data_IF_792565283781
#
_entry.id   IF_792565283781
#
_cell.length_a   1.000
_cell.length_b   1.000
_cell.length_c   1.000
_cell.angle_alpha   90.00
_cell.angle_beta   90.00
_cell.angle_gamma   90.00
#
_symmetry.space_group_name_H-M   'P 1'
#
loop_
_entity.id
_entity.type
_entity.pdbx_description
1 polymer ?
#
# COMPACT_ATOMS: atom_id res chain seq x y z
N UNK A 1 17.43 5.44 2.29
CA UNK A 1 16.15 4.97 2.98
C UNK A 1 14.87 4.05 2.69
N UNK A 2 14.18 4.17 3.54
CA UNK A 2 12.88 3.04 3.34
C UNK A 2 11.82 3.83 2.49
N UNK A 3 11.92 4.85 2.23
CA UNK A 3 10.67 5.46 1.63
C UNK A 3 11.19 5.45 -0.05
N UNK A 4 12.18 5.29 -0.20
CA UNK A 4 12.86 4.84 -1.39
C UNK A 4 13.03 3.44 -2.00
N UNK A 5 13.06 2.79 -0.94
CA UNK A 5 13.56 1.49 -1.28
C UNK A 5 11.78 0.57 -1.04
N UNK A 6 11.71 1.10 -0.18
CA UNK A 6 10.28 -0.02 0.08
C UNK A 6 9.57 0.65 -0.27
N UNK A 7 9.03 1.73 0.47
CA UNK A 7 7.39 2.23 0.45
C UNK A 7 7.09 2.22 -1.20
N UNK A 8 7.79 2.21 -2.18
CA UNK A 8 7.70 2.68 -3.44
C UNK A 8 6.09 1.35 -3.79
N UNK A 9 6.54 0.15 -3.28
CA UNK A 9 5.24 -1.12 -3.20
C UNK A 9 4.01 -0.29 -3.32
N UNK A 10 4.02 0.23 -1.80
CA UNK A 10 2.97 0.86 -1.36
C UNK A 10 2.02 1.79 -2.08
N UNK A 11 2.99 2.69 -2.20
CA UNK A 11 2.65 4.13 -2.74
C UNK A 11 2.17 3.77 -4.74
N UNK A 12 2.41 2.64 -5.01
CA UNK A 12 1.94 2.23 -6.28
C UNK A 12 0.51 1.49 -5.97
N UNK A 13 0.09 0.51 -5.22
CA UNK A 13 -0.71 -0.25 -4.72
C UNK A 13 -1.56 1.14 -4.39
N UNK A 14 -1.45 1.75 -3.76
CA UNK A 14 -2.43 2.97 -3.42
C UNK A 14 -3.11 3.87 -4.50
N UNK A 15 -2.34 4.35 -5.44
CA UNK A 15 -2.59 5.07 -6.54
C UNK A 15 -2.97 3.65 -7.90
N UNK A 16 -2.99 2.25 -7.65
CA UNK A 16 -3.73 1.01 -8.42
C UNK A 16 -5.38 1.97 -7.58
N UNK A 17 -5.11 1.67 -6.56
CA UNK A 17 -6.80 0.97 -5.32
C UNK A 17 -7.31 2.70 -5.58
N UNK A 18 -6.75 3.64 -5.13
CA UNK A 18 -7.38 4.76 -4.83
C UNK A 18 -7.06 5.90 -5.90
N UNK A 19 -6.63 6.00 -6.87
CA UNK A 19 -6.42 6.91 -7.81
C UNK A 19 -5.37 7.67 -7.93
N UNK A 20 -5.05 8.82 -8.53
CA UNK A 20 -4.25 9.57 -8.18
C UNK A 20 -4.35 10.82 -6.99
N UNK A 21 -3.12 10.74 -6.24
CA UNK A 21 -3.23 11.41 -5.67
C UNK A 21 -2.42 12.89 -5.58
N UNK A 22 -3.09 13.78 -4.55
CA UNK A 22 -3.31 15.24 -5.35
C UNK A 22 -2.12 16.17 -4.15
N UNK A 23 -1.68 15.31 -2.72
CA UNK A 23 -1.44 16.38 -1.57
C UNK A 23 -0.32 15.14 -0.75
N UNK A 24 0.93 15.37 -0.26
CA UNK A 24 1.26 14.29 0.34
C UNK A 24 1.72 15.16 2.14
N UNK A 25 1.92 14.64 2.82
CA UNK A 25 2.62 15.06 3.95
C UNK A 25 3.18 14.30 5.09
N UNK A 26 4.51 14.14 5.98
CA UNK A 26 4.85 13.42 6.32
C UNK A 26 6.16 13.98 7.10
N UNK A 27 6.24 13.07 7.99
CA UNK A 27 7.44 13.18 9.02
C UNK A 27 8.38 11.74 8.92
N UNK A 28 9.30 11.63 9.34
CA UNK A 28 10.83 10.98 9.23
C UNK A 28 11.77 11.22 10.51
N UNK A 29 12.39 10.09 10.70
CA UNK A 29 13.22 9.55 11.59
C UNK A 29 14.55 8.76 11.75
N UNK A 30 15.77 9.25 11.58
CA UNK A 30 17.11 8.03 11.61
C UNK A 30 17.54 7.79 13.14
N UNK A 31 16.22 7.79 14.03
CA UNK A 31 17.06 8.03 15.49
C UNK A 31 17.38 6.36 15.78
N UNK A 32 16.65 5.56 15.54
CA UNK A 32 16.57 4.30 15.97
C UNK A 32 17.86 3.60 15.42
N UNK A 33 18.07 3.97 14.28
CA UNK A 33 19.95 3.24 13.30
C UNK A 33 21.20 4.20 13.42
N UNK A 34 20.72 5.67 13.34
CA UNK A 34 21.49 6.51 13.34
C UNK A 34 22.08 6.85 12.14
N UNK A 35 21.44 6.40 11.27
CA UNK A 35 22.10 6.20 9.82
C UNK A 35 21.46 7.53 9.14
N UNK A 36 22.44 7.99 8.04
CA UNK A 36 21.85 9.69 7.80
C UNK A 36 20.81 9.30 6.78
N UNK A 37 20.48 8.50 6.14
CA UNK A 37 18.83 8.11 5.78
C UNK A 37 17.64 7.72 6.88
N UNK A 38 16.44 7.46 6.63
CA UNK A 38 15.34 7.42 7.28
C UNK A 38 15.34 5.77 7.47
N UNK A 39 14.81 5.82 8.92
CA UNK A 39 14.32 4.26 9.17
C UNK A 39 13.21 4.37 9.37
N UNK A 40 12.61 5.07 9.63
CA UNK A 40 11.32 5.27 10.18
C UNK A 40 10.80 6.88 8.91
N UNK A 41 9.32 6.34 9.15
CA UNK A 41 8.39 7.66 8.37
C UNK A 41 7.04 7.48 8.77
N UNK A 42 6.38 8.26 8.83
CA UNK A 42 5.02 8.23 8.94
C UNK A 42 4.42 9.52 7.70
N UNK A 43 3.26 9.06 6.93
CA UNK A 43 2.36 9.82 5.40
C UNK A 43 1.22 9.73 5.33
N UNK A 44 1.00 11.24 5.09
CA UNK A 44 -0.31 10.72 4.72
C UNK A 44 -0.42 11.53 3.78
N UNK A 45 -1.39 11.04 3.02
CA UNK A 45 -1.61 11.08 1.34
C UNK A 45 -3.35 11.76 1.03
N UNK A 46 -3.65 12.52 0.24
CA UNK A 46 -4.89 12.72 -0.27
C UNK A 46 -5.29 12.86 -1.43
N UNK A 47 -6.47 12.40 -1.62
CA UNK A 47 -6.08 11.85 -3.41
C UNK A 47 -7.14 13.01 -4.20
N UNK A 48 -7.27 12.51 -5.33
CA UNK A 48 -8.36 14.12 -6.74
C UNK A 48 -9.70 13.26 -5.72
N UNK A 49 -10.44 12.27 -5.62
CA UNK A 49 -11.60 12.07 -5.15
C UNK A 49 -11.90 12.24 -3.72
N UNK A 50 -11.21 13.08 -3.05
CA UNK A 50 -10.79 12.56 -1.61
C UNK A 50 -10.69 12.00 -0.57
N UNK A 51 -10.46 10.73 -1.26
CA UNK A 51 -10.02 9.90 -0.50
C UNK A 51 -8.70 10.09 0.60
N UNK A 52 -8.35 9.17 1.59
CA UNK A 52 -7.66 9.73 2.51
C UNK A 52 -6.68 8.70 2.80
N UNK A 53 -5.29 8.53 2.91
CA UNK A 53 -4.36 7.25 3.39
C UNK A 53 -3.49 7.57 4.41
N UNK A 54 -3.25 6.24 5.30
CA UNK A 54 -2.12 7.24 5.91
C UNK A 54 -1.43 5.67 6.32
N UNK A 55 0.17 5.92 5.73
CA UNK A 55 1.39 5.08 5.74
C UNK A 55 2.29 5.26 6.87
N UNK A 56 2.61 4.30 7.41
CA UNK A 56 3.89 3.93 8.72
C UNK A 56 4.78 2.94 8.10
N UNK A 57 6.33 3.52 7.64
CA UNK A 57 7.12 2.50 7.46
C UNK A 57 8.24 2.81 8.19
N UNK A 58 8.82 1.42 8.87
CA UNK A 58 10.10 1.41 9.53
C UNK A 58 10.99 -0.09 9.05
N UNK A 59 11.69 -0.31 9.10
CA UNK A 59 12.79 -1.34 9.41
C UNK A 59 13.39 -1.46 10.73
N UNK A 60 13.18 -0.42 11.27
CA UNK A 60 14.08 -0.71 12.55
C UNK A 60 12.53 -1.11 13.88
N UNK A 61 11.48 -1.16 13.07
CA UNK A 61 10.51 -1.58 14.17
C UNK A 61 10.20 -2.80 13.99
N UNK A 62 9.96 -4.38 14.99
CA UNK A 62 9.74 -5.60 14.82
C UNK A 62 8.55 -5.46 15.11
N UNK A 63 7.63 -5.51 13.65
CA UNK A 63 6.56 -6.10 13.69
C UNK A 63 6.00 -6.79 12.97
N UNK A 64 5.19 -7.49 12.68
CA UNK A 64 4.20 -8.14 11.57
C UNK A 64 3.39 -7.77 10.53
N UNK A 65 3.23 -6.52 10.61
CA UNK A 65 2.38 -5.28 10.09
C UNK A 65 2.93 -4.85 8.60
N UNK A 66 3.52 -6.48 7.73
CA UNK A 66 4.02 -5.56 6.63
C UNK A 66 3.38 -7.12 5.37
N UNK A 67 3.22 -6.59 4.25
CA UNK A 67 2.60 -7.70 3.54
C UNK A 67 3.41 -8.77 3.13
N UNK A 68 4.73 -9.02 3.28
CA UNK A 68 5.41 -9.89 3.32
C UNK A 68 5.55 -11.01 4.47
N UNK A 69 5.45 -10.75 5.52
CA UNK A 69 5.14 -11.35 6.69
C UNK A 69 3.64 -11.80 6.71
N UNK A 70 2.44 -11.13 5.97
CA UNK A 70 1.70 -11.53 6.21
C UNK A 70 0.99 -11.98 5.32
N UNK A 71 1.09 -11.77 4.15
CA UNK A 71 0.17 -12.16 2.70
C UNK A 71 0.43 -14.11 2.27
N UNK A 72 1.36 -14.26 2.68
CA UNK A 72 1.85 -16.17 2.65
C UNK A 72 2.18 -16.04 1.36
N UNK A 73 2.59 -15.11 0.60
CA UNK A 73 2.77 -15.68 -1.12
C UNK A 73 4.06 -15.93 -1.05
N UNK A 74 5.21 -15.37 -0.22
CA UNK A 74 6.81 -16.11 -0.35
C UNK A 74 7.04 -16.97 0.87
N UNK A 75 7.59 -18.17 0.25
CA UNK A 75 7.84 -19.18 1.27
C UNK A 75 9.45 -18.74 2.10
N UNK A 76 10.23 -18.20 1.85
CA UNK A 76 10.60 -17.50 2.59
C UNK A 76 10.67 -16.53 3.82
N UNK A 77 9.54 -15.97 4.04
CA UNK A 77 8.93 -15.60 5.24
C UNK A 77 7.93 -16.42 5.80
N UNK A 78 8.24 -16.43 7.23
CA UNK A 78 7.33 -16.89 8.25
C UNK A 78 5.93 -16.31 8.45
N UNK A 79 4.79 -16.76 7.69
CA UNK A 79 3.84 -16.13 7.89
C UNK A 79 2.81 -16.23 8.89
N UNK A 80 2.73 -14.57 9.25
CA UNK A 80 1.88 -14.07 10.69
C UNK A 80 0.54 -13.96 10.09
N UNK A 81 -0.35 -14.37 11.54
CA UNK A 81 -1.66 -14.35 10.74
C UNK A 81 -2.36 -12.74 11.12
N UNK A 82 -1.60 -11.68 10.31
CA UNK A 82 -1.95 -10.14 10.96
C UNK A 82 -3.05 -9.47 9.32
N UNK A 83 -3.54 -8.90 9.59
CA UNK A 83 -3.73 -7.33 8.57
C UNK A 83 -2.27 -7.00 8.42
N UNK A 84 -1.82 -5.99 7.12
CA UNK A 84 -1.46 -5.12 7.38
C UNK A 84 -1.47 -3.75 6.22
N UNK A 85 -2.93 -4.23 5.54
CA UNK A 85 -4.07 -2.76 5.06
C UNK A 85 -5.52 -3.07 5.74
N UNK A 86 -5.84 -1.51 5.91
CA UNK A 86 -6.80 -1.37 6.53
C UNK A 86 -8.17 -0.63 5.78
N UNK A 87 -8.76 -0.97 4.69
CA UNK A 87 -9.64 0.06 4.17
C UNK A 87 -10.64 0.13 4.12
N UNK A 88 -11.15 1.25 4.03
CA UNK A 88 -12.39 1.57 4.95
C UNK A 88 -13.33 2.66 3.81
N UNK A 89 -14.42 2.54 3.50
CA UNK A 89 -15.08 2.83 2.18
C UNK A 89 -16.78 3.46 2.88
N UNK A 90 -17.71 3.82 2.34
CA UNK A 90 -18.99 4.26 2.79
C UNK A 90 -20.02 3.40 2.43
N UNK A 91 -19.54 2.10 2.49
CA UNK A 91 -20.61 0.97 1.94
C UNK A 91 -19.86 -0.55 2.61
N UNK A 92 -18.46 -0.39 3.37
CA UNK A 92 -18.12 -1.64 3.74
C UNK A 92 -16.62 -0.98 4.04
N UNK A 93 -16.08 -1.74 4.87
CA UNK A 93 -14.20 -1.92 5.18
C UNK A 93 -13.42 -3.38 4.28
N UNK A 94 -12.13 -3.23 3.86
CA UNK A 94 -11.83 -4.60 3.62
C UNK A 94 -10.56 -4.61 4.46
N UNK A 95 -10.08 -5.71 5.17
CA UNK A 95 -8.60 -5.75 5.61
C UNK A 95 -7.70 -6.82 4.96
N UNK A 96 -6.71 -6.55 4.36
CA UNK A 96 -5.79 -7.56 3.79
C UNK A 96 -4.68 -7.74 4.94
N UNK A 97 -3.96 -8.68 4.12
CA UNK A 97 -4.33 -9.68 3.27
C UNK A 97 -5.35 -11.13 3.69
N UNK A 98 -6.18 -10.98 4.71
CA UNK A 98 -6.70 -11.76 5.29
C UNK A 98 -8.28 -11.73 4.70
N UNK A 99 -8.17 -10.54 4.35
CA UNK A 99 -9.66 -10.81 3.23
C UNK A 99 -10.98 -10.51 3.94
N UNK A 100 -10.88 -10.09 5.20
CA UNK A 100 -12.05 -9.50 5.90
C UNK A 100 -12.86 -8.44 5.47
N UNK A 101 -13.96 -8.90 4.65
CA UNK A 101 -15.12 -7.80 4.34
C UNK A 101 -16.11 -7.46 5.60
N UNK A 102 -16.37 -6.08 5.44
CA UNK A 102 -17.38 -5.89 6.76
C UNK A 102 -18.48 -4.64 6.19
N UNK A 103 -19.79 -5.42 6.28
CA UNK A 103 -20.62 -4.67 6.01
C UNK A 103 -21.78 -4.41 6.72
N UNK A 104 -22.80 -3.42 6.49
CA UNK A 104 -23.98 -3.63 7.06
C UNK A 104 -24.69 -4.33 6.10
N UNK A 105 -26.42 -5.02 7.21
CA UNK A 105 -27.08 -5.53 6.08
C UNK A 105 -28.31 -4.39 5.93
N UNK A 106 -28.28 -3.71 4.71
CA UNK A 106 -28.88 -2.52 4.09
C UNK A 106 -27.88 -1.18 4.38
N UNK A 107 -28.69 -0.41 4.74
CA UNK A 107 -28.68 1.02 5.37
C UNK A 107 -26.85 1.25 6.63
N UNK A 108 -26.16 1.69 6.66
CA UNK A 108 -25.22 2.18 7.79
C UNK A 108 -25.69 2.82 8.96
N UNK A 109 -26.24 1.59 10.05
CA UNK A 109 -25.72 2.02 11.77
C UNK A 109 -25.12 1.75 12.60
N UNK A 110 -24.85 2.40 13.24
CA UNK A 110 -24.00 2.19 14.70
C UNK A 110 -24.82 1.25 15.65
N UNK A 111 -25.69 1.23 15.21
CA UNK A 111 -26.62 -0.19 16.37
C UNK A 111 -27.26 -1.10 16.11
N UNK A 112 -26.63 -1.44 14.50
CA UNK A 112 -26.63 -2.81 14.03
C UNK A 112 -25.49 -3.50 14.16
N UNK A 113 -25.56 -4.77 13.94
CA UNK A 113 -24.21 -5.75 14.40
C UNK A 113 -23.30 -5.52 13.01
N UNK A 114 -22.35 -5.34 12.76
CA UNK A 114 -21.45 -5.40 11.70
C UNK A 114 -20.97 -6.86 10.88
N UNK A 115 -21.48 -7.06 9.82
CA UNK A 115 -21.53 -8.16 9.03
C UNK A 115 -19.73 -8.59 8.99
N UNK A 116 -19.46 -9.78 8.96
CA UNK A 116 -18.10 -10.17 8.37
C UNK A 116 -17.82 -11.57 7.48
N UNK A 117 -17.86 -11.22 6.25
CA UNK A 117 -17.26 -12.17 5.44
C UNK A 117 -16.05 -12.57 4.93
N UNK A 118 -15.61 -13.48 4.59
CA UNK A 118 -14.02 -13.85 3.64
C UNK A 118 -14.56 -14.41 2.67
N UNK A 119 -14.09 -13.38 1.30
CA UNK A 119 -14.23 -14.21 -0.17
C UNK A 119 -12.94 -15.33 -0.38
N UNK A 120 -13.48 -15.87 -0.92
CA UNK A 120 -13.10 -17.14 -1.35
C UNK A 120 -11.99 -16.60 -2.70
N UNK A 121 -10.68 -17.00 -2.54
CA UNK A 121 -10.36 -15.97 -3.79
C UNK A 121 -8.93 -17.57 -4.04
N UNK A 122 -8.88 -17.88 -5.04
CA UNK A 122 -8.11 -18.62 -5.47
C UNK A 122 -6.25 -18.57 -5.36
N UNK A 123 -5.81 -19.41 -4.46
CA UNK A 123 -4.47 -18.67 -4.26
C UNK A 123 -3.29 -18.04 -5.63
N UNK A 124 -2.49 -17.43 -5.75
CA UNK A 124 -1.65 -16.70 -7.07
C UNK A 124 -0.13 -16.65 -6.33
N UNK A 125 0.75 -16.91 -6.93
CA UNK A 125 1.88 -16.81 -6.87
C UNK A 125 2.39 -15.17 -7.29
N UNK A 126 2.01 -14.02 -7.62
CA UNK A 126 2.62 -13.09 -8.02
C UNK A 126 3.48 -12.83 -8.78
N UNK A 127 4.86 -13.70 -8.41
CA UNK A 127 6.24 -13.76 -8.89
C UNK A 127 5.58 -14.47 -10.37
N UNK A 128 5.32 -15.61 -10.21
CA UNK A 128 4.92 -16.56 -11.35
C UNK A 128 4.11 -16.08 -12.13
N UNK A 129 3.20 -15.03 -12.06
CA UNK A 129 1.53 -14.09 -12.53
C UNK A 129 2.59 -13.23 -13.39
N UNK A 130 3.72 -12.11 -12.89
CA UNK A 130 4.16 -11.74 -13.53
C UNK A 130 5.15 -11.75 -14.58
N UNK A 131 5.66 -12.79 -14.21
CA UNK A 131 6.57 -13.53 -15.41
C UNK A 131 5.76 -13.92 -16.99
N UNK A 132 4.44 -14.87 -16.32
CA UNK A 132 3.54 -14.96 -16.99
C UNK A 132 3.09 -14.10 -18.64
N UNK A 133 2.70 -12.95 -17.25
CA UNK A 133 2.29 -11.53 -18.19
C UNK A 133 4.08 -10.85 -18.83
N UNK A 134 4.86 -10.74 -18.30
CA UNK A 134 6.04 -10.55 -19.39
C UNK A 134 6.00 -11.81 -20.32
N UNK A 135 5.99 -12.39 -20.16
CA UNK A 135 6.36 -13.41 -21.61
C UNK A 135 5.00 -12.80 -22.69
N UNK A 136 3.50 -12.38 -22.42
CA UNK A 136 2.97 -12.25 -23.21
C UNK A 136 3.13 -10.63 -23.54
N UNK A 137 4.01 -9.99 -23.01
CA UNK A 137 3.89 -8.84 -23.42
C UNK A 137 5.23 -8.74 -24.87
N UNK A 138 6.59 -9.64 -24.30
CA UNK A 138 7.61 -9.67 -24.90
C UNK A 138 6.65 -10.16 -26.49
N UNK A 139 6.00 -10.94 -26.17
CA UNK A 139 5.09 -11.78 -27.81
C UNK A 139 4.46 -10.44 -28.44
N UNK A 140 3.92 -9.39 -27.77
CA UNK A 140 2.72 -8.38 -28.46
C UNK A 140 1.67 -9.17 -28.54
N UNK A 141 1.16 -9.66 -27.34
CA UNK A 141 -0.27 -10.43 -27.37
C UNK A 141 -0.86 -9.70 -26.18
N UNK A 142 -0.44 -8.67 -25.41
CA UNK A 142 -1.51 -7.76 -24.47
C UNK A 142 -0.16 -6.52 -24.24
N UNK A 143 -0.82 -5.59 -23.65
CA UNK A 143 -0.20 -4.71 -23.31
C UNK A 143 0.38 -4.79 -21.45
N UNK A 144 1.33 -3.68 -21.52
CA UNK A 144 1.87 -4.26 -19.66
C UNK A 144 1.15 -3.48 -18.46
N UNK A 145 0.48 -3.70 -17.72
CA UNK A 145 -0.47 -3.45 -16.96
C UNK A 145 0.53 -2.39 -16.32
N UNK A 146 1.66 -2.41 -16.10
CA UNK A 146 2.16 -1.17 -15.64
C UNK A 146 3.56 -0.59 -16.52
N UNK A 147 2.85 0.73 -17.06
CA UNK A 147 4.15 0.94 -18.09
C UNK A 147 5.10 2.65 -17.55
N UNK A 148 6.40 2.70 -18.38
CA UNK A 148 7.01 3.32 -17.92
C UNK A 148 6.53 4.90 -17.57
N UNK A 149 5.61 5.27 -18.08
CA UNK A 149 4.68 6.82 -18.02
C UNK A 149 3.99 6.31 -16.66
N UNK A 150 3.40 5.36 -16.27
CA UNK A 150 2.93 4.99 -15.07
C UNK A 150 3.62 4.91 -14.05
N UNK A 151 5.11 4.28 -14.16
CA UNK A 151 6.20 4.40 -12.65
C UNK A 151 6.77 5.77 -12.46
N UNK A 152 6.51 6.88 -13.61
CA UNK A 152 7.08 7.89 -13.35
C UNK A 152 6.10 9.02 -12.18
N UNK A 153 4.85 8.59 -12.63
CA UNK A 153 3.97 8.86 -11.51
C UNK A 153 3.94 8.37 -9.96
N UNK A 154 3.96 7.42 -9.79
CA UNK A 154 4.62 6.85 -8.44
C UNK A 154 5.77 7.26 -8.25
N UNK A 155 7.39 7.30 -9.00
CA UNK A 155 8.16 8.20 -8.67
C UNK A 155 7.86 9.53 -8.07
N UNK A 156 7.15 10.27 -9.00
CA UNK A 156 6.77 11.78 -8.54
C UNK A 156 5.91 11.64 -7.11
N UNK A 157 5.53 10.93 -6.91
CA UNK A 157 4.99 10.86 -5.80
C UNK A 157 5.81 10.53 -4.12
N UNK A 158 6.75 9.46 -4.82
CA UNK A 158 8.00 9.41 -4.26
C UNK A 158 8.68 10.13 -3.70
N UNK A 159 9.25 10.83 -4.71
CA UNK A 159 10.00 12.50 -4.33
C UNK A 159 9.35 13.47 -3.78
N UNK A 160 7.79 13.29 -3.46
CA UNK A 160 6.58 14.33 -2.67
C UNK A 160 6.82 14.36 -1.21
N UNK A 161 6.62 12.37 -1.20
CA UNK A 161 6.77 12.03 -0.05
C UNK A 161 7.71 12.48 0.64
N UNK A 162 8.89 12.18 0.20
CA UNK A 162 10.46 12.43 0.86
C UNK A 162 11.26 14.00 0.89
N UNK A 163 10.53 15.15 0.59
CA UNK A 163 10.31 16.41 0.76
C UNK A 163 9.20 16.81 1.39
N UNK A 164 8.35 16.13 1.78
CA UNK A 164 6.97 16.23 2.73
C UNK A 164 7.71 15.75 3.86
N UNK A 165 8.32 14.58 4.40
CA UNK A 165 9.01 14.17 5.64
C UNK A 165 9.96 14.27 5.57
N UNK A 166 11.15 14.95 5.02
CA UNK A 166 12.40 16.29 5.22
C UNK A 166 11.77 17.38 5.27
N UNK A 167 10.98 18.15 5.20
CA UNK A 167 10.25 19.53 5.21
C UNK A 167 9.50 19.35 6.47
N UNK A 168 8.75 18.44 6.51
CA UNK A 168 7.30 18.59 7.26
C UNK A 168 6.49 19.18 6.82
N UNK A 169 6.32 19.22 5.70
CA UNK A 169 5.41 20.68 5.10
C UNK A 169 4.37 19.91 3.84
N UNK A 170 3.26 20.44 3.93
CA UNK A 170 2.33 19.74 2.89
C UNK A 170 2.87 20.04 1.07
N UNK A 171 3.29 19.27 0.63
CA UNK A 171 3.81 18.88 -0.77
C UNK A 171 2.13 19.02 -1.76
N UNK A 172 1.72 19.85 -2.32
CA UNK A 172 0.53 19.67 -3.50
C UNK A 172 1.38 19.13 -4.81
N UNK A 173 0.79 18.13 -5.52
CA UNK A 173 1.17 17.44 -6.87
C UNK A 173 0.52 17.38 -8.08
#
# INVERSE_FOLDING_TARGET
GQILVNLVHDVDLLRYLLGEPVAVQGMQSSAARGFETEDSAVVNVRFADGALASMTISDATASPWNWEATAREDPQYRPFDADAYFIGGTKGALSLPRLHRFSYDGASNWHKPLQMEIPAVDPALPHKMQLKHFVKVVRREVEPVVTPADNVKTLTLLNAIKEAAETGQLVEL
#
